data_IF_046344034534
#
_entry.id   IF_046344034534
#
_cell.length_a   1.000
_cell.length_b   1.000
_cell.length_c   1.000
_cell.angle_alpha   90.00
_cell.angle_beta   90.00
_cell.angle_gamma   90.00
#
_symmetry.space_group_name_H-M   'P 1'
#
loop_
_entity.id
_entity.type
_entity.pdbx_description
1 polymer ?
#
# COMPACT_ATOMS: atom_id res chain seq x y z
N UNK A 1 19.92 -18.72 -51.16
CA UNK A 1 18.25 -17.99 -50.63
C UNK A 1 18.37 -18.36 -49.03
N UNK A 2 18.19 -17.62 -48.19
CA UNK A 2 18.25 -17.79 -46.67
C UNK A 2 17.49 -17.19 -45.95
N UNK A 3 15.83 -18.12 -45.67
CA UNK A 3 14.90 -17.36 -45.02
C UNK A 3 15.80 -17.51 -43.75
N UNK A 4 16.12 -16.83 -42.85
CA UNK A 4 16.16 -16.47 -41.28
C UNK A 4 14.80 -16.14 -40.89
N UNK A 5 13.90 -17.50 -40.56
CA UNK A 5 12.70 -17.04 -39.28
C UNK A 5 12.88 -16.44 -38.13
N UNK A 6 12.13 -15.15 -38.21
CA UNK A 6 12.48 -13.96 -37.33
C UNK A 6 11.15 -14.54 -36.81
N UNK A 7 10.65 -15.25 -35.97
CA UNK A 7 9.88 -15.86 -34.68
C UNK A 7 10.40 -15.26 -33.58
N UNK A 8 9.50 -13.87 -32.78
CA UNK A 8 9.72 -13.53 -31.59
C UNK A 8 10.17 -14.45 -30.56
N UNK A 9 10.53 -14.22 -29.61
CA UNK A 9 10.39 -15.09 -28.26
C UNK A 9 9.07 -15.02 -27.91
N UNK A 10 8.00 -16.26 -27.50
CA UNK A 10 7.47 -16.37 -27.01
C UNK A 10 7.64 -16.47 -25.44
N UNK A 11 6.61 -15.45 -24.88
CA UNK A 11 7.40 -15.19 -23.15
C UNK A 11 7.13 -16.68 -22.47
N UNK A 12 8.28 -16.90 -21.11
CA UNK A 12 7.67 -17.99 -20.86
C UNK A 12 6.50 -18.15 -19.88
N UNK A 13 5.51 -18.81 -20.01
CA UNK A 13 4.85 -19.34 -19.36
C UNK A 13 5.48 -19.82 -17.99
N UNK A 14 4.76 -18.87 -16.94
CA UNK A 14 5.02 -19.63 -15.48
C UNK A 14 5.80 -18.43 -14.20
N UNK A 15 6.42 -17.08 -14.85
CA UNK A 15 6.45 -16.38 -13.87
C UNK A 15 5.60 -15.24 -13.36
N UNK A 16 5.46 -15.03 -12.28
CA UNK A 16 4.50 -13.89 -12.14
C UNK A 16 5.47 -13.01 -12.30
N UNK A 17 4.56 -11.68 -13.16
CA UNK A 17 5.03 -10.80 -13.20
C UNK A 17 5.51 -9.89 -12.03
N UNK A 18 6.75 -9.23 -12.17
CA UNK A 18 6.98 -8.00 -11.22
C UNK A 18 5.84 -7.12 -10.35
N UNK A 19 4.79 -6.93 -11.45
CA UNK A 19 3.33 -6.49 -10.79
C UNK A 19 2.96 -7.30 -9.76
N UNK A 20 2.39 -8.53 -10.32
CA UNK A 20 1.80 -9.62 -9.79
C UNK A 20 2.13 -9.54 -8.28
N UNK A 21 3.48 -9.74 -8.35
CA UNK A 21 4.44 -10.19 -6.85
C UNK A 21 4.39 -8.73 -6.23
N UNK A 22 4.32 -7.46 -6.67
CA UNK A 22 4.56 -6.37 -5.94
C UNK A 22 2.79 -6.12 -4.84
N UNK A 23 2.01 -6.55 -5.71
CA UNK A 23 0.14 -6.66 -5.90
C UNK A 23 0.46 -7.60 -4.34
N UNK A 24 0.61 -8.99 -4.57
CA UNK A 24 1.12 -10.22 -3.07
C UNK A 24 1.28 -9.41 -1.96
N UNK A 25 2.89 -8.66 -2.10
CA UNK A 25 2.93 -8.45 -1.29
C UNK A 25 2.66 -6.74 -0.16
N UNK A 26 1.54 -6.34 -1.47
CA UNK A 26 0.86 -5.33 -0.34
C UNK A 26 -0.37 -6.08 0.39
N UNK A 27 -0.82 -6.96 -0.05
CA UNK A 27 -2.28 -8.26 0.34
C UNK A 27 -1.83 -8.50 1.80
N UNK A 28 -0.80 -9.00 1.72
CA UNK A 28 -0.05 -9.82 2.51
C UNK A 28 0.41 -9.07 3.44
N UNK A 29 0.97 -8.09 2.97
CA UNK A 29 0.94 -6.74 4.16
C UNK A 29 -0.44 -6.06 5.25
N UNK A 30 -1.11 -5.91 4.30
CA UNK A 30 -2.58 -5.37 4.96
C UNK A 30 -3.05 -5.83 5.44
N UNK A 31 -3.27 -7.48 5.26
CA UNK A 31 -3.37 -8.75 6.07
C UNK A 31 -2.58 -8.82 7.51
N UNK A 32 -1.42 -9.02 7.56
CA UNK A 32 -1.07 -8.50 8.99
C UNK A 32 -1.03 -7.63 9.49
N UNK A 33 -1.52 -6.18 8.81
CA UNK A 33 -1.39 -4.77 9.67
C UNK A 33 -3.39 -5.54 10.49
N UNK A 34 -3.59 -5.70 9.34
CA UNK A 34 -5.43 -6.07 10.01
C UNK A 34 -5.33 -7.29 11.60
N UNK A 35 -4.29 -8.29 11.03
CA UNK A 35 -4.47 -9.42 11.94
C UNK A 35 -3.71 -8.17 13.50
N UNK A 36 -2.60 -7.72 13.33
CA UNK A 36 -2.17 -6.77 14.05
C UNK A 36 -3.04 -5.98 15.32
N UNK A 37 -3.68 -4.95 14.44
CA UNK A 37 -5.56 -4.03 14.99
C UNK A 37 -6.04 -5.14 15.69
N UNK A 38 -6.54 -6.37 15.01
CA UNK A 38 -7.24 -7.33 16.10
C UNK A 38 -6.66 -7.75 16.75
N UNK A 39 -5.29 -8.42 16.88
CA UNK A 39 -4.79 -9.10 18.62
C UNK A 39 -4.84 -7.87 19.42
N UNK A 40 -3.85 -6.95 19.34
CA UNK A 40 -3.75 -5.95 20.42
C UNK A 40 -4.63 -5.72 21.76
N UNK A 41 -5.47 -6.51 22.05
CA UNK A 41 -5.89 -6.19 23.34
C UNK A 41 -4.92 -7.31 24.85
N UNK A 42 -3.82 -7.23 24.47
CA UNK A 42 -2.67 -8.13 25.34
C UNK A 42 -1.20 -7.43 25.04
N UNK A 43 -1.11 -6.20 25.85
CA UNK A 43 0.39 -5.98 26.46
C UNK A 43 0.59 -4.71 27.07
N UNK A 44 1.69 -5.16 27.76
CA UNK A 44 1.96 -4.39 28.81
C UNK A 44 2.27 -2.64 28.79
N UNK A 45 2.32 -2.23 27.47
CA UNK A 45 2.20 -0.96 27.28
C UNK A 45 1.53 0.14 27.79
N UNK A 46 2.28 1.39 28.03
CA UNK A 46 1.25 2.63 28.32
C UNK A 46 0.31 2.66 27.76
N UNK A 47 -0.91 3.11 27.48
CA UNK A 47 -2.39 3.83 27.08
C UNK A 47 -1.71 4.68 26.19
N UNK A 48 -0.94 5.76 25.79
CA UNK A 48 -0.63 7.13 24.87
C UNK A 48 0.79 5.65 24.43
N UNK A 49 1.30 5.16 24.26
CA UNK A 49 2.02 4.17 23.44
C UNK A 49 1.60 3.34 22.55
N UNK A 50 -0.23 2.63 23.16
CA UNK A 50 -0.73 2.05 22.76
C UNK A 50 -1.65 2.65 21.69
N UNK A 51 -1.76 3.70 22.31
CA UNK A 51 -3.18 5.00 20.52
C UNK A 51 -2.08 5.37 19.93
N UNK A 52 -0.63 5.39 20.04
CA UNK A 52 0.34 6.00 18.99
C UNK A 52 0.41 4.40 18.32
N UNK A 53 1.07 3.68 18.73
CA UNK A 53 0.88 2.36 17.37
C UNK A 53 0.10 2.14 16.97
N UNK A 54 -1.48 2.07 17.48
CA UNK A 54 -2.53 1.84 16.64
C UNK A 54 -2.61 3.16 16.07
N UNK A 55 -1.99 4.19 15.84
CA UNK A 55 -2.33 5.19 14.81
C UNK A 55 -1.31 4.73 13.65
N UNK A 56 0.23 4.60 14.22
CA UNK A 56 1.02 4.14 12.98
C UNK A 56 0.58 3.08 12.44
N UNK A 57 -0.11 1.99 13.18
CA UNK A 57 -0.85 0.72 12.18
C UNK A 57 -1.70 0.79 11.36
N UNK A 58 -2.65 1.98 11.74
CA UNK A 58 -3.45 2.47 10.74
C UNK A 58 -3.10 3.38 10.07
N UNK A 59 -2.35 4.34 9.72
CA UNK A 59 -1.51 4.78 9.01
C UNK A 59 -0.83 4.22 8.12
N UNK A 60 -0.29 3.16 8.06
CA UNK A 60 0.29 2.04 7.38
C UNK A 60 -0.64 1.46 6.78
N UNK A 61 -1.57 1.27 7.08
CA UNK A 61 -2.63 0.36 6.35
C UNK A 61 -3.38 1.46 5.49
N UNK A 62 -3.65 2.39 5.65
CA UNK A 62 -3.97 3.34 4.42
C UNK A 62 -3.08 3.67 3.35
N UNK A 63 -1.40 4.11 3.91
CA UNK A 63 -0.52 4.07 2.69
C UNK A 63 -1.00 2.81 1.79
N UNK A 64 -0.63 1.69 2.77
CA UNK A 64 -0.39 0.46 1.36
C UNK A 64 -1.52 0.33 0.85
N UNK A 65 -3.23 0.61 1.48
CA UNK A 65 -4.39 0.30 0.70
C UNK A 65 -4.04 1.48 -0.78
N UNK A 66 -3.89 2.57 -0.23
CA UNK A 66 -3.35 3.62 -1.96
C UNK A 66 -2.28 3.02 -2.38
N UNK A 67 -1.29 2.27 -1.95
CA UNK A 67 -0.63 1.99 -2.92
C UNK A 67 -0.91 0.95 -4.18
N UNK A 68 -1.56 -0.20 -3.14
CA UNK A 68 -2.35 -1.12 -3.93
C UNK A 68 -3.55 -0.75 -5.39
N UNK A 69 -4.28 0.07 -4.25
CA UNK A 69 -5.24 1.11 -6.05
C UNK A 69 -4.48 1.80 -6.96
N UNK A 70 -3.09 2.14 -6.56
CA UNK A 70 -2.44 2.32 -8.23
C UNK A 70 -2.15 1.65 -8.85
N UNK A 71 -1.80 -0.10 -8.35
CA UNK A 71 -1.33 -0.72 -8.66
C UNK A 71 -2.68 -1.53 -9.65
N UNK A 72 -4.29 -1.28 -8.55
CA UNK A 72 -5.05 -2.47 -9.16
C UNK A 72 -5.49 -2.33 -10.62
N UNK A 73 -5.88 -0.57 -10.37
CA UNK A 73 -6.19 -0.37 -12.60
C UNK A 73 -4.94 0.65 -12.76
N UNK A 74 -4.67 0.43 -14.29
CA UNK A 74 -4.23 1.43 -15.38
C UNK A 74 -4.74 2.97 -15.07
N UNK A 75 -3.98 3.56 -14.72
CA UNK A 75 -4.49 4.97 -14.79
C UNK A 75 -5.17 6.04 -16.19
N UNK A 76 -4.28 5.12 -17.04
CA UNK A 76 -4.63 5.77 -18.65
C UNK A 76 -6.21 5.16 -19.19
N UNK A 77 -6.64 4.25 -18.58
CA UNK A 77 -7.54 3.34 -19.04
C UNK A 77 -8.79 4.20 -18.68
N UNK A 78 -8.62 5.57 -17.20
CA UNK A 78 -9.72 6.03 -16.89
C UNK A 78 -10.41 7.27 -17.87
N UNK A 79 -11.36 7.91 -17.91
CA UNK A 79 -11.66 9.14 -18.86
C UNK A 79 -11.04 9.81 -17.92
N UNK A 80 -10.34 11.17 -18.35
CA UNK A 80 -9.89 12.48 -17.77
C UNK A 80 -10.17 12.80 -16.56
N UNK A 81 -11.77 13.12 -16.52
CA UNK A 81 -12.17 13.51 -15.33
C UNK A 81 -12.45 12.33 -14.05
N UNK A 82 -12.15 11.22 -14.52
CA UNK A 82 -12.41 10.46 -13.16
C UNK A 82 -10.87 10.01 -12.81
N UNK A 83 -10.05 10.17 -13.54
CA UNK A 83 -8.24 9.42 -13.34
C UNK A 83 -7.84 11.15 -12.24
N UNK A 84 -8.73 12.29 -12.81
CA UNK A 84 -8.16 13.68 -12.05
C UNK A 84 -8.82 13.15 -10.34
N UNK A 85 -10.01 12.73 -10.34
CA UNK A 85 -10.68 12.13 -9.44
C UNK A 85 -10.21 11.38 -8.54
N UNK A 86 -9.73 10.40 -8.94
CA UNK A 86 -9.06 8.93 -8.43
C UNK A 86 -7.91 9.48 -7.97
N UNK A 87 -6.72 10.12 -8.63
CA UNK A 87 -5.52 10.40 -8.02
C UNK A 87 -5.93 11.59 -6.75
N UNK A 88 -6.32 12.69 -7.24
CA UNK A 88 -6.94 13.59 -5.95
C UNK A 88 -7.34 12.64 -4.67
N UNK A 89 -7.96 11.91 -5.02
CA UNK A 89 -8.36 10.62 -3.67
C UNK A 89 -7.09 10.44 -2.94
N UNK A 90 -6.24 9.75 -3.82
CA UNK A 90 -5.33 9.07 -3.79
C UNK A 90 -4.01 9.71 -2.81
N UNK A 91 -3.88 11.04 -3.58
CA UNK A 91 -3.29 12.10 -2.90
C UNK A 91 -3.62 12.74 -1.26
N UNK A 92 -4.98 12.48 -0.99
CA UNK A 92 -5.73 12.77 0.24
C UNK A 92 -5.66 12.36 1.07
N UNK A 93 -5.80 10.58 0.75
CA UNK A 93 -5.73 9.72 1.46
C UNK A 93 -4.11 9.64 2.11
N UNK A 94 -2.60 9.87 0.91
CA UNK A 94 -1.32 9.46 1.31
C UNK A 94 -0.99 10.46 2.19
N UNK A 95 -1.94 12.21 2.43
CA UNK A 95 -1.25 12.98 3.05
C UNK A 95 -1.86 13.15 4.50
N UNK A 96 -3.51 12.28 4.52
CA UNK A 96 -3.98 12.30 5.75
C UNK A 96 -3.10 11.12 6.43
N UNK A 97 -2.96 9.86 5.81
CA UNK A 97 -1.97 8.43 6.15
C UNK A 97 -0.72 9.37 6.79
N UNK A 98 -0.07 10.28 6.32
CA UNK A 98 1.29 10.61 6.12
C UNK A 98 1.35 11.74 8.02
N UNK A 99 -0.02 12.39 7.60
CA UNK A 99 -0.11 13.03 9.19
C UNK A 99 -0.04 12.34 10.29
N UNK A 100 -0.97 11.27 10.23
CA UNK A 100 -1.38 10.83 11.37
C UNK A 100 -0.09 9.78 11.57
N UNK A 101 0.46 8.97 11.02
CA UNK A 101 1.82 8.73 11.16
C UNK A 101 2.56 9.41 11.82
N UNK A 102 2.61 10.53 11.47
CA UNK A 102 4.14 12.02 11.94
C UNK A 102 3.12 12.19 13.46
N UNK A 103 2.16 12.51 13.30
CA UNK A 103 1.84 12.70 14.50
C UNK A 103 2.20 11.49 15.92
N UNK A 104 1.95 10.08 15.43
CA UNK A 104 1.98 9.20 16.27
C UNK A 104 3.67 8.93 16.87
N UNK A 105 4.54 9.42 15.77
CA UNK A 105 5.71 9.02 15.84
C UNK A 105 6.23 10.47 16.93
N UNK A 106 5.68 11.77 16.85
CA UNK A 106 6.15 12.61 18.03
C UNK A 106 5.60 12.04 19.04
N UNK A 107 4.33 11.46 19.58
CA UNK A 107 3.86 10.89 20.63
C UNK A 107 4.83 9.91 20.89
N UNK A 108 5.52 8.94 20.25
CA UNK A 108 6.36 7.46 21.02
C UNK A 108 7.19 8.57 21.12
N UNK A 109 7.94 9.35 20.56
CA UNK A 109 9.07 10.12 21.31
C UNK A 109 9.13 11.19 22.16
N UNK A 110 8.04 11.70 23.03
CA UNK A 110 7.88 12.37 23.89
C UNK A 110 7.76 13.86 23.29
N UNK A 111 7.61 14.41 22.41
CA UNK A 111 7.78 16.17 21.77
C UNK A 111 6.32 16.20 21.00
N UNK A 112 5.27 15.45 22.04
CA UNK A 112 3.49 16.01 21.80
C UNK A 112 3.79 17.68 21.88
#
# INVERSE_FOLDING_TARGET
>A
MLHTDNTPPVPAEGSATPRELAQACLDNALALIESVLEDREDEKAAAGERAAIRVCVTSAHVLLGAARQLMAEPLHLLAPKERALRLKALIDEAKNGGRAAYRAALMLTGHE
#
